data_IF_529051177237
#
_entry.id   IF_529051177237
#
_cell.length_a   1.000
_cell.length_b   1.000
_cell.length_c   1.000
_cell.angle_alpha   90.00
_cell.angle_beta   90.00
_cell.angle_gamma   90.00
#
_symmetry.space_group_name_H-M   'P 1'
#
loop_
_entity.id
_entity.type
_entity.pdbx_description
1 polymer ?
#
# COMPACT_ATOMS: atom_id res chain seq x y z
N UNK A 1 26.41 14.73 -2.66
CA UNK A 1 25.56 14.26 -1.58
C UNK A 1 25.96 13.56 -0.02
N UNK A 2 27.37 13.29 0.27
CA UNK A 2 27.86 13.15 1.22
C UNK A 2 28.17 14.30 2.44
N UNK A 3 28.32 15.33 1.93
CA UNK A 3 28.12 16.97 2.59
C UNK A 3 27.34 17.47 3.19
N UNK A 4 26.12 16.85 2.25
CA UNK A 4 24.64 17.37 2.68
C UNK A 4 24.30 16.59 4.28
N UNK A 5 24.59 15.86 4.12
CA UNK A 5 24.24 14.48 5.13
C UNK A 5 24.83 15.27 6.55
N UNK A 6 26.09 16.10 6.36
CA UNK A 6 26.78 16.22 7.24
C UNK A 6 26.64 17.87 8.00
N UNK A 7 26.28 18.50 7.34
CA UNK A 7 25.82 19.68 7.46
C UNK A 7 24.02 19.55 8.21
N UNK A 8 23.37 18.63 7.90
CA UNK A 8 22.39 18.41 8.47
C UNK A 8 22.75 18.31 10.00
N UNK A 9 23.57 17.06 10.44
CA UNK A 9 23.75 16.86 11.65
C UNK A 9 24.48 17.59 12.18
N UNK A 10 25.57 18.20 11.87
CA UNK A 10 25.86 19.46 12.31
C UNK A 10 24.83 20.68 13.01
N UNK A 11 23.84 20.94 12.16
CA UNK A 11 22.72 21.76 12.29
C UNK A 11 21.76 21.32 13.60
N UNK A 12 21.76 19.81 13.92
CA UNK A 12 20.91 19.26 14.48
C UNK A 12 21.83 19.67 16.80
N UNK A 13 23.10 19.61 16.49
CA UNK A 13 23.97 19.88 17.48
C UNK A 13 23.60 21.02 18.21
N UNK A 14 23.41 21.97 17.35
CA UNK A 14 23.34 23.36 17.68
C UNK A 14 22.03 23.97 18.33
N UNK A 15 21.11 23.00 18.20
CA UNK A 15 20.25 23.51 19.01
C UNK A 15 19.57 22.69 20.05
N UNK A 16 20.84 22.05 20.73
CA UNK A 16 20.73 21.57 21.62
C UNK A 16 21.37 22.64 23.41
N UNK A 17 21.83 23.56 22.51
CA UNK A 17 22.31 24.91 23.99
C UNK A 17 21.90 25.48 23.95
N UNK A 18 20.55 26.19 24.09
CA UNK A 18 19.71 27.57 24.58
C UNK A 18 18.68 26.64 25.44
N UNK A 19 18.93 27.00 26.30
CA UNK A 19 17.89 27.02 27.47
C UNK A 19 17.45 28.61 27.70
N UNK A 20 16.34 28.36 26.96
CA UNK A 20 15.09 29.05 27.08
C UNK A 20 14.06 28.78 25.89
N UNK A 21 12.80 27.90 26.89
CA UNK A 21 11.83 27.87 26.09
C UNK A 21 11.47 29.42 25.12
N UNK A 22 12.04 29.49 23.85
CA UNK A 22 11.29 29.88 23.08
C UNK A 22 10.62 29.40 22.95
N UNK A 23 8.57 29.74 23.05
CA UNK A 23 7.71 29.29 22.28
C UNK A 23 7.86 29.45 21.25
N UNK A 24 8.36 27.92 20.73
CA UNK A 24 8.05 27.75 18.88
C UNK A 24 7.25 28.11 18.46
N UNK A 25 6.99 28.60 17.46
CA UNK A 25 5.70 28.82 16.40
C UNK A 25 5.73 27.36 15.66
N UNK A 26 4.58 27.22 16.25
CA UNK A 26 3.85 25.65 15.79
C UNK A 26 4.31 25.52 14.28
N UNK A 27 5.00 24.77 13.29
CA UNK A 27 5.58 24.34 12.19
C UNK A 27 4.41 23.90 11.41
N UNK A 28 4.02 24.03 10.33
CA UNK A 28 2.69 23.33 9.79
C UNK A 28 3.23 23.08 7.69
N UNK A 29 3.09 21.97 8.41
CA UNK A 29 3.52 20.83 7.53
C UNK A 29 2.54 20.27 6.36
N UNK A 30 2.36 20.16 5.31
CA UNK A 30 1.96 19.30 5.02
C UNK A 30 2.01 17.93 3.51
N UNK A 31 0.81 17.64 2.85
CA UNK A 31 1.28 16.66 2.37
C UNK A 31 1.93 17.22 0.33
N UNK A 32 2.75 16.36 0.67
CA UNK A 32 3.75 16.77 -0.81
C UNK A 32 2.52 15.82 -1.59
N UNK A 33 2.44 16.63 -3.03
CA UNK A 33 1.36 16.00 -3.89
C UNK A 33 2.19 16.61 -5.21
N UNK A 34 1.74 15.13 -5.79
CA UNK A 34 2.09 16.09 -7.94
C UNK A 34 1.19 14.74 -8.11
N UNK A 35 0.61 15.19 -9.09
CA UNK A 35 -1.04 14.98 -9.95
C UNK A 35 -0.49 15.03 -11.42
N UNK A 36 -0.95 13.99 -12.50
CA UNK A 36 -1.11 14.21 -13.89
C UNK A 36 -1.93 13.14 -14.38
N UNK A 37 -3.02 13.70 -14.96
CA UNK A 37 -4.29 12.72 -15.36
C UNK A 37 -5.02 12.42 -14.02
N UNK A 38 -5.29 11.30 -14.13
CA UNK A 38 -5.99 10.60 -13.17
C UNK A 38 -4.37 9.83 -12.34
N UNK A 39 -3.44 10.26 -12.25
CA UNK A 39 -2.24 9.74 -11.30
C UNK A 39 -2.66 10.87 -10.00
N UNK A 40 -2.14 10.58 -8.58
CA UNK A 40 -1.71 11.02 -7.64
C UNK A 40 -0.78 10.50 -7.05
N UNK A 41 0.45 11.14 -7.04
CA UNK A 41 1.46 10.63 -5.79
C UNK A 41 1.69 11.59 -5.16
N UNK A 42 1.14 11.26 -3.51
CA UNK A 42 1.68 11.91 -2.36
C UNK A 42 2.48 10.80 -1.26
N UNK A 43 3.32 12.28 -0.85
CA UNK A 43 3.57 11.49 0.64
C UNK A 43 3.04 12.24 1.77
N UNK A 44 2.38 11.45 2.78
CA UNK A 44 1.94 11.94 3.67
C UNK A 44 2.36 12.12 5.01
N UNK A 45 2.31 13.04 5.72
CA UNK A 45 3.51 13.58 7.06
C UNK A 45 2.76 12.56 7.98
N UNK A 46 1.54 12.17 7.80
CA UNK A 46 0.48 11.14 8.74
C UNK A 46 0.49 9.87 8.72
N UNK A 47 0.74 9.16 7.33
CA UNK A 47 1.09 7.89 7.11
C UNK A 47 2.73 7.77 7.58
N UNK A 48 3.65 8.99 7.09
CA UNK A 48 5.20 8.24 7.66
C UNK A 48 5.16 8.48 8.82
N UNK A 49 4.72 9.27 9.45
CA UNK A 49 4.54 9.44 11.05
C UNK A 49 4.10 7.89 11.94
N UNK A 50 3.06 7.27 10.95
CA UNK A 50 2.53 5.95 11.77
C UNK A 50 3.38 4.36 11.57
N UNK A 51 3.99 5.03 9.95
CA UNK A 51 5.21 3.88 9.47
C UNK A 51 6.58 4.29 10.74
N UNK A 52 7.31 5.45 10.97
CA UNK A 52 8.16 5.41 12.07
C UNK A 52 7.85 4.59 12.77
N UNK A 53 6.13 4.87 13.92
CA UNK A 53 5.81 4.31 14.85
C UNK A 53 6.39 3.23 14.66
N UNK A 54 5.47 2.27 13.73
CA UNK A 54 5.52 1.06 13.46
C UNK A 54 6.68 0.04 13.50
N UNK A 55 7.78 0.96 12.87
CA UNK A 55 9.07 0.66 12.71
C UNK A 55 9.52 0.67 14.03
N UNK A 56 9.40 1.56 14.99
CA UNK A 56 10.08 1.92 16.54
C UNK A 56 9.50 0.74 16.97
N UNK A 57 8.09 0.24 16.33
CA UNK A 57 7.58 -0.57 17.44
C UNK A 57 7.87 -1.89 17.25
N UNK A 58 8.80 -2.55 16.47
CA UNK A 58 9.52 -3.43 15.83
C UNK A 58 8.07 -4.27 14.59
N UNK A 59 7.67 -3.99 14.41
CA UNK A 59 6.30 -4.20 13.94
C UNK A 59 6.64 -4.62 12.21
N UNK A 60 6.55 -6.08 11.75
CA UNK A 60 6.80 -6.99 11.03
C UNK A 60 6.20 -6.45 9.48
N UNK A 61 5.74 -5.56 8.71
CA UNK A 61 7.46 -6.14 7.74
C UNK A 61 8.26 -4.15 7.69
N UNK A 62 7.59 -3.74 8.86
CA UNK A 62 7.86 -2.25 8.68
C UNK A 62 9.24 -2.29 9.46
N UNK A 63 9.85 -3.00 9.80
CA UNK A 63 11.01 -3.22 10.86
C UNK A 63 12.26 -3.98 9.64
N UNK A 64 11.89 -4.42 8.58
CA UNK A 64 12.72 -4.60 8.27
C UNK A 64 13.67 -3.89 7.51
N UNK A 65 15.13 -4.24 6.66
CA UNK A 65 15.85 -3.39 6.21
C UNK A 65 16.03 -3.55 4.54
N UNK A 66 14.79 -4.05 4.07
CA UNK A 66 15.20 -4.06 2.79
C UNK A 66 15.36 -2.61 1.59
N UNK A 67 16.35 -2.46 1.97
CA UNK A 67 16.13 -0.89 1.09
C UNK A 67 17.62 -0.71 0.52
N UNK A 68 16.99 -0.59 -1.20
CA UNK A 68 18.54 -0.13 -1.72
C UNK A 68 19.26 0.64 -1.27
N UNK A 69 20.97 0.66 -1.63
CA UNK A 69 22.02 1.39 -0.73
C UNK A 69 21.26 3.08 -1.16
N UNK A 70 20.78 3.75 -1.94
CA UNK A 70 20.05 5.17 -1.94
C UNK A 70 19.40 5.03 -0.87
N UNK A 71 18.13 4.61 -0.06
CA UNK A 71 17.36 4.63 0.86
C UNK A 71 17.54 3.83 2.23
N UNK A 72 19.05 3.43 2.25
CA UNK A 72 19.22 3.07 3.61
C UNK A 72 19.77 4.02 4.55
N UNK A 73 20.74 5.02 3.91
CA UNK A 73 20.84 6.51 4.47
C UNK A 73 19.55 6.96 5.20
N UNK A 74 18.37 7.48 4.30
CA UNK A 74 17.20 8.00 5.06
C UNK A 74 16.81 7.13 6.25
N UNK A 75 16.41 5.85 5.90
CA UNK A 75 15.95 4.77 7.00
C UNK A 75 16.77 5.00 8.16
N UNK A 76 18.04 4.57 8.30
CA UNK A 76 19.20 4.84 9.10
C UNK A 76 19.35 5.92 10.03
N UNK A 77 18.99 7.23 9.21
CA UNK A 77 18.64 8.69 9.91
C UNK A 77 17.32 9.05 10.61
N UNK A 78 16.44 8.37 10.37
CA UNK A 78 15.04 8.43 10.90
C UNK A 78 14.98 7.42 12.19
N UNK A 79 15.51 6.14 11.96
CA UNK A 79 16.04 5.46 13.55
C UNK A 79 17.15 6.09 14.26
N UNK A 80 17.84 6.52 13.62
CA UNK A 80 19.05 7.38 14.95
C UNK A 80 18.50 8.44 15.93
N UNK A 81 16.76 9.05 15.01
CA UNK A 81 16.42 10.62 15.26
C UNK A 81 15.61 9.91 16.01
N UNK A 82 14.34 9.00 15.84
CA UNK A 82 13.62 8.52 16.63
C UNK A 82 14.16 7.61 17.69
N UNK A 83 15.12 7.06 18.31
CA UNK A 83 15.57 6.42 18.81
C UNK A 83 15.08 6.58 20.05
N UNK A 84 15.25 7.54 21.11
CA UNK A 84 14.94 7.71 22.19
C UNK A 84 13.05 7.98 22.01
N UNK A 85 12.24 7.82 21.04
CA UNK A 85 10.81 7.91 20.88
C UNK A 85 10.59 6.52 21.33
N UNK A 86 11.35 5.27 21.53
CA UNK A 86 11.34 3.77 21.32
C UNK A 86 10.57 3.74 22.75
N UNK A 87 10.69 4.48 23.67
CA UNK A 87 10.10 4.13 25.21
C UNK A 87 8.53 4.93 25.09
N UNK A 88 7.81 5.52 23.98
CA UNK A 88 7.11 6.52 23.91
C UNK A 88 5.81 5.37 24.31
N UNK A 89 4.83 6.12 25.02
CA UNK A 89 3.53 5.68 25.05
C UNK A 89 2.67 4.73 23.92
N UNK A 90 2.91 5.70 23.08
CA UNK A 90 1.85 5.19 21.60
C UNK A 90 2.95 4.03 21.12
N UNK A 91 4.14 4.02 20.78
CA UNK A 91 5.07 2.96 20.23
C UNK A 91 4.74 1.71 21.49
N UNK A 92 5.01 2.12 22.53
CA UNK A 92 4.67 0.98 23.35
C UNK A 92 3.54 -0.12 23.15
N UNK A 93 2.12 0.98 22.98
CA UNK A 93 0.64 0.25 22.90
C UNK A 93 0.85 -0.22 21.68
N UNK A 94 1.53 0.22 20.32
CA UNK A 94 1.80 -0.39 19.00
C UNK A 94 2.17 -1.75 19.33
N UNK A 95 3.58 -1.89 20.09
CA UNK A 95 4.49 -3.11 20.44
C UNK A 95 3.80 -4.08 21.12
N UNK A 96 2.52 -3.75 22.05
CA UNK A 96 1.70 -4.28 22.87
C UNK A 96 1.15 -5.27 22.13
N UNK A 97 0.69 -4.77 20.49
CA UNK A 97 -0.55 -5.02 19.73
C UNK A 97 0.49 -5.65 18.36
N UNK A 98 1.41 -6.02 18.57
CA UNK A 98 2.41 -5.80 17.26
C UNK A 98 1.83 -7.45 16.36
N UNK A 99 1.95 -8.52 17.05
CA UNK A 99 0.68 -9.42 16.33
C UNK A 99 -0.26 -8.83 15.31
N UNK A 100 -1.27 -7.74 16.35
CA UNK A 100 -2.83 -7.88 15.28
C UNK A 100 -2.14 -6.84 14.24
N UNK A 101 -1.45 -5.86 15.00
CA UNK A 101 -0.62 -4.56 13.44
C UNK A 101 -0.36 -5.51 12.32
N UNK A 102 0.49 -6.44 12.50
CA UNK A 102 1.11 -7.17 11.63
C UNK A 102 0.27 -8.04 10.85
N UNK A 103 -0.83 -8.57 10.92
CA UNK A 103 -1.66 -9.90 10.61
C UNK A 103 -2.93 -9.02 10.07
N UNK A 104 -2.97 -7.30 10.44
CA UNK A 104 -3.69 -6.47 9.95
C UNK A 104 -3.59 -5.01 9.29
N UNK A 105 -2.08 -5.34 8.47
CA UNK A 105 -1.28 -3.76 8.78
C UNK A 105 -2.13 -2.71 7.56
N UNK A 106 -2.87 -3.29 6.64
CA UNK A 106 -3.43 -2.89 5.73
C UNK A 106 -4.27 -1.77 6.12
N UNK A 107 -5.33 -2.57 7.03
CA UNK A 107 -6.28 -1.90 8.01
C UNK A 107 -5.83 -0.60 9.11
N UNK A 108 -4.74 -0.92 9.54
CA UNK A 108 -3.79 -0.03 9.95
C UNK A 108 -3.02 1.57 9.85
N UNK A 109 -2.69 0.65 8.34
CA UNK A 109 -2.13 2.35 7.78
C UNK A 109 -3.30 3.13 7.36
N UNK A 110 -4.49 2.06 6.44
CA UNK A 110 -5.74 2.79 6.16
C UNK A 110 -6.32 4.31 7.04
N UNK A 111 -6.14 3.94 8.22
CA UNK A 111 -6.74 4.98 9.53
C UNK A 111 -6.06 6.32 9.13
N UNK A 112 -5.22 6.63 8.76
CA UNK A 112 -4.64 7.91 8.02
C UNK A 112 -5.31 8.64 6.60
N UNK A 113 -5.89 7.99 6.32
CA UNK A 113 -7.08 8.98 5.39
C UNK A 113 -8.03 9.01 5.94
N UNK A 114 -8.39 9.10 7.34
CA UNK A 114 -9.43 9.41 8.09
C UNK A 114 -8.82 10.16 9.01
N UNK A 115 -7.76 10.10 9.49
CA UNK A 115 -7.08 11.75 10.35
C UNK A 115 -7.15 13.12 9.24
N UNK A 116 -7.55 14.20 9.91
CA UNK A 116 -7.02 15.25 9.31
C UNK A 116 -6.01 16.08 9.33
N UNK A 117 -5.51 16.32 7.96
CA UNK A 117 -4.16 17.09 7.39
C UNK A 117 -3.20 18.03 8.48
N UNK A 118 -4.34 18.57 9.54
CA UNK A 118 -3.81 19.27 10.66
C UNK A 118 -2.57 18.74 11.69
N UNK A 119 -1.57 18.76 11.20
CA UNK A 119 -0.36 18.15 12.26
C UNK A 119 -0.39 18.81 13.62
N UNK A 120 -0.57 19.53 13.99
CA UNK A 120 -0.41 20.26 14.71
C UNK A 120 -1.60 19.59 16.24
N UNK A 121 -2.98 19.12 15.36
CA UNK A 121 -4.06 18.85 16.52
C UNK A 121 -4.92 17.90 15.24
N UNK A 122 -3.99 16.78 15.35
CA UNK A 122 -4.77 15.70 14.53
C UNK A 122 -6.30 15.13 15.06
N UNK A 123 -7.37 15.01 14.53
CA UNK A 123 -8.42 14.61 14.78
C UNK A 123 -9.06 13.30 13.95
N UNK A 124 -9.78 12.82 14.22
CA UNK A 124 -10.46 10.97 13.53
C UNK A 124 -11.41 11.01 12.79
N UNK A 125 -12.06 11.01 11.62
CA UNK A 125 -13.07 11.33 11.17
C UNK A 125 -14.10 9.75 11.22
N UNK A 126 -14.37 9.38 12.16
CA UNK A 126 -14.70 7.80 12.38
C UNK A 126 -15.83 7.95 11.82
N UNK A 127 -16.90 8.66 11.50
CA UNK A 127 -18.00 8.40 10.95
C UNK A 127 -17.97 8.57 8.86
N UNK A 128 -16.66 8.47 8.74
CA UNK A 128 -16.32 8.46 7.80
C UNK A 128 -15.67 7.18 7.18
N UNK A 129 -15.33 6.52 8.32
CA UNK A 129 -14.54 5.07 8.06
C UNK A 129 -14.99 3.73 7.65
N UNK A 130 -14.89 2.64 6.83
CA UNK A 130 -15.96 1.88 6.17
C UNK A 130 -16.06 0.65 7.27
N UNK A 131 -17.00 -0.27 6.87
CA UNK A 131 -16.74 -1.24 7.79
C UNK A 131 -15.86 -1.98 7.75
N UNK A 132 -15.16 -2.03 6.77
CA UNK A 132 -13.83 -3.24 6.77
C UNK A 132 -13.04 -2.80 7.75
N UNK A 133 -12.78 -1.27 7.99
CA UNK A 133 -11.98 -0.92 8.78
C UNK A 133 -12.07 -1.26 10.14
N UNK A 134 -13.67 -0.82 10.76
CA UNK A 134 -13.69 -0.95 11.82
C UNK A 134 -13.51 -2.42 12.47
N UNK A 135 -13.62 -3.37 11.93
CA UNK A 135 -13.10 -4.30 12.60
C UNK A 135 -11.73 -4.67 13.21
N UNK A 136 -11.11 -4.07 12.66
CA UNK A 136 -9.65 -4.20 12.96
C UNK A 136 -9.32 -2.67 14.58
N UNK A 137 -10.04 -1.86 14.34
CA UNK A 137 -9.77 -0.80 15.00
C UNK A 137 -10.70 -1.35 16.29
N UNK A 138 -12.06 -2.21 16.11
CA UNK A 138 -12.82 -2.85 17.41
C UNK A 138 -12.19 -3.05 18.87
N UNK A 139 -12.69 -2.32 19.53
CA UNK A 139 -11.35 -2.46 20.85
C UNK A 139 -10.27 -1.33 21.35
N UNK A 140 -10.22 -0.98 20.07
CA UNK A 140 -8.93 0.26 20.19
C UNK A 140 -10.03 1.82 20.69
N UNK A 141 -9.45 2.46 21.61
CA UNK A 141 -10.36 3.48 21.77
C UNK A 141 -9.74 4.44 20.51
N UNK A 142 -10.19 5.12 20.08
CA UNK A 142 -9.71 5.96 18.77
C UNK A 142 -9.69 7.52 19.54
N UNK A 143 -9.90 7.89 20.72
CA UNK A 143 -9.98 8.71 20.90
C UNK A 143 -8.52 8.95 21.61
N UNK A 144 -8.20 7.60 22.27
CA UNK A 144 -6.78 7.23 22.94
C UNK A 144 -5.66 7.30 21.68
N UNK A 145 -6.26 6.82 20.93
CA UNK A 145 -5.01 6.24 19.70
C UNK A 145 -4.88 8.11 19.12
N UNK A 146 -5.29 8.87 18.84
CA UNK A 146 -5.44 10.19 18.24
C UNK A 146 -4.89 11.39 18.78
N UNK A 147 -4.98 10.99 20.38
CA UNK A 147 -4.32 11.99 21.58
C UNK A 147 -2.79 11.21 21.74
N UNK A 148 -2.34 9.85 21.83
CA UNK A 148 -1.35 9.50 22.15
C UNK A 148 -0.33 9.82 20.42
N UNK A 149 -1.09 9.95 19.34
CA UNK A 149 -0.55 9.99 18.15
C UNK A 149 -0.14 11.50 17.91
N UNK A 150 -0.96 12.33 18.23
CA UNK A 150 -0.68 13.51 18.67
C UNK A 150 0.87 13.64 19.44
N UNK A 151 0.26 13.04 20.58
CA UNK A 151 1.30 13.65 21.46
C UNK A 151 2.80 13.03 20.87
N UNK A 152 3.08 11.62 19.89
CA UNK A 152 3.76 11.27 19.68
C UNK A 152 4.68 13.01 18.78
N UNK A 153 3.73 13.23 17.42
CA UNK A 153 4.36 13.86 16.66
C UNK A 153 4.88 15.01 17.70
N UNK A 154 4.33 15.69 18.35
CA UNK A 154 4.79 16.80 19.20
C UNK A 154 5.96 16.26 19.90
N UNK A 155 6.37 15.62 20.65
CA UNK A 155 7.75 15.03 21.40
C UNK A 155 8.59 14.45 21.18
N UNK A 156 8.25 13.90 19.72
CA UNK A 156 9.42 13.75 18.40
C UNK A 156 9.97 15.03 17.80
N UNK A 157 8.94 16.05 17.77
CA UNK A 157 9.25 17.43 16.91
C UNK A 157 9.48 16.96 15.21
N UNK A 158 8.29 16.02 15.46
CA UNK A 158 7.96 15.48 13.83
C UNK A 158 7.77 16.72 12.68
N UNK A 159 7.52 17.72 12.63
CA UNK A 159 7.12 18.67 12.08
C UNK A 159 8.52 19.50 11.73
N UNK A 160 9.76 19.35 12.69
CA UNK A 160 10.86 19.85 11.98
C UNK A 160 11.74 19.03 11.63
N UNK A 161 11.64 17.56 11.58
CA UNK A 161 12.10 16.65 11.05
C UNK A 161 11.73 16.27 9.56
N UNK A 162 10.34 16.51 9.30
CA UNK A 162 9.52 16.42 8.23
C UNK A 162 10.11 17.62 7.02
N UNK A 163 10.53 18.70 7.85
CA UNK A 163 11.25 20.01 6.63
C UNK A 163 12.39 19.70 6.58
N UNK A 164 13.02 18.98 7.56
CA UNK A 164 14.53 18.76 7.24
C UNK A 164 14.94 17.51 5.76
N UNK A 165 13.55 16.58 6.17
CA UNK A 165 13.60 15.60 5.17
C UNK A 165 12.43 15.81 3.62
N UNK A 166 12.39 17.00 4.00
CA UNK A 166 11.13 17.56 2.74
C UNK A 166 11.71 17.47 1.48
N UNK A 167 12.71 18.23 1.04
CA UNK A 167 13.66 18.13 -0.27
C UNK A 167 14.21 16.54 -0.73
N UNK A 168 14.59 15.58 0.34
CA UNK A 168 14.20 13.78 0.01
C UNK A 168 13.12 13.52 -0.66
N UNK A 169 11.90 13.54 0.11
CA UNK A 169 10.70 13.01 0.18
C UNK A 169 10.08 13.78 -1.54
N UNK A 170 10.24 15.07 -1.60
CA UNK A 170 9.90 15.70 -2.97
C UNK A 170 10.76 14.77 -4.12
N UNK A 171 11.67 15.01 -3.83
CA UNK A 171 12.50 13.96 -4.92
C UNK A 171 11.91 12.44 -5.35
N UNK A 172 11.81 12.30 -4.14
CA UNK A 172 11.30 10.65 -4.20
C UNK A 172 9.52 10.97 -4.36
N UNK A 173 8.65 11.72 -4.50
CA UNK A 173 7.50 11.27 -4.68
C UNK A 173 7.15 12.14 -6.40
N UNK A 174 8.15 12.56 -6.95
CA UNK A 174 8.72 13.51 -8.18
C UNK A 174 9.13 12.47 -9.18
N UNK A 175 10.13 11.55 -8.83
CA UNK A 175 10.83 10.19 -9.47
C UNK A 175 9.72 9.06 -9.71
N UNK A 176 8.27 9.42 -8.38
CA UNK A 176 7.30 7.85 -8.43
C UNK A 176 6.47 8.34 -9.33
N UNK A 177 6.60 9.67 -9.61
CA UNK A 177 5.31 10.47 -10.58
C UNK A 177 5.55 9.80 -11.82
N UNK A 178 6.90 10.68 -11.99
CA UNK A 178 7.82 10.19 -13.39
C UNK A 178 7.58 9.06 -14.04
N UNK A 179 7.80 8.06 -13.28
CA UNK A 179 7.89 6.41 -13.25
C UNK A 179 6.17 6.01 -13.70
N UNK A 180 5.12 6.47 -12.91
CA UNK A 180 3.91 6.39 -13.52
C UNK A 180 3.56 6.63 -14.39
N UNK A 181 3.95 7.81 -14.88
CA UNK A 181 3.79 8.80 -16.42
C UNK A 181 4.00 8.01 -17.24
N UNK A 182 5.68 7.30 -17.40
CA UNK A 182 6.58 6.34 -18.29
C UNK A 182 4.97 5.01 -18.60
N UNK A 183 4.42 4.59 -17.55
CA UNK A 183 4.10 3.62 -17.02
C UNK A 183 2.11 4.14 -17.90
N UNK A 184 2.11 4.95 -18.37
CA UNK A 184 0.63 5.23 -18.49
C UNK A 184 -0.18 4.44 -19.62
N UNK A 185 0.15 3.27 -20.53
CA UNK A 185 -0.08 2.39 -21.22
C UNK A 185 -0.74 1.29 -20.04
N UNK A 186 -0.02 1.46 -18.82
CA UNK A 186 -0.74 0.20 -17.92
C UNK A 186 -1.70 0.84 -17.21
N UNK A 187 -1.90 1.73 -16.96
CA UNK A 187 -3.06 2.27 -16.14
C UNK A 187 -4.53 2.84 -17.42
N UNK A 188 -3.63 3.38 -18.29
CA UNK A 188 -5.02 3.13 -19.34
C UNK A 188 -5.23 1.62 -19.76
N UNK A 189 -4.77 0.23 -19.84
CA UNK A 189 -4.86 -1.14 -20.09
C UNK A 189 -6.27 -1.14 -18.67
N UNK A 190 -5.39 -1.08 -17.74
CA UNK A 190 -6.31 -0.98 -16.23
C UNK A 190 -7.90 -0.65 -16.01
N UNK A 191 -7.73 0.55 -16.92
CA UNK A 191 -9.21 1.95 -16.81
C UNK A 191 -9.82 0.77 -18.00
N UNK A 192 -9.24 0.18 -19.03
CA UNK A 192 -10.26 -0.78 -19.92
C UNK A 192 -10.81 -1.97 -19.66
N UNK A 193 -9.61 -2.34 -18.81
CA UNK A 193 -9.89 -4.10 -18.90
C UNK A 193 -10.24 -4.27 -17.56
N UNK A 194 -10.93 -3.49 -16.16
CA UNK A 194 -11.12 -3.81 -14.97
C UNK A 194 -12.68 -2.69 -15.16
N UNK A 195 -12.66 -1.37 -15.74
CA UNK A 195 -13.90 -0.46 -15.41
C UNK A 195 -14.76 -0.75 -16.93
N UNK A 196 -16.23 -0.24 -16.46
CA UNK A 196 -16.97 -0.02 -17.24
C UNK A 196 -16.69 0.80 -18.58
N UNK A 197 -16.64 1.14 -19.44
CA UNK A 197 -16.43 1.63 -21.02
C UNK A 197 -16.18 3.09 -20.64
N UNK A 198 -17.07 3.79 -19.80
CA UNK A 198 -16.85 5.35 -19.53
C UNK A 198 -16.31 5.45 -18.05
N UNK A 199 -15.98 4.23 -17.73
CA UNK A 199 -15.65 4.54 -16.30
C UNK A 199 -14.23 4.99 -16.38
N UNK A 200 -13.85 5.87 -15.64
CA UNK A 200 -11.99 6.03 -15.59
C UNK A 200 -11.70 6.26 -14.01
N UNK A 201 -11.08 5.24 -13.73
CA UNK A 201 -10.51 4.86 -11.96
C UNK A 201 -9.81 6.60 -11.70
N UNK A 202 -9.40 7.07 -10.60
CA UNK A 202 -8.14 7.62 -10.28
C UNK A 202 -6.95 6.52 -9.53
N UNK A 203 -6.18 6.98 -9.47
CA UNK A 203 -4.62 6.09 -8.87
C UNK A 203 -3.70 6.78 -8.25
N UNK A 204 -4.59 6.73 -6.32
CA UNK A 204 -3.56 7.29 -5.92
C UNK A 204 -2.31 6.55 -4.86
N UNK A 205 -1.03 7.06 -5.43
CA UNK A 205 -0.19 6.60 -4.92
C UNK A 205 0.49 7.25 -3.66
N UNK A 206 0.40 6.58 -2.41
CA UNK A 206 0.96 7.06 -1.66
C UNK A 206 2.52 6.69 -1.34
N UNK A 207 3.70 7.41 -2.04
CA UNK A 207 4.78 7.00 -1.83
C UNK A 207 5.60 7.13 -0.45
N UNK A 208 6.30 6.01 -0.16
CA UNK A 208 6.99 5.89 1.64
C UNK A 208 8.17 4.87 1.32
N UNK A 209 9.36 5.37 1.88
CA UNK A 209 11.01 4.57 1.78
C UNK A 209 10.71 3.81 3.26
N UNK A 210 9.66 4.02 4.11
CA UNK A 210 9.51 2.76 5.34
C UNK A 210 8.78 2.11 5.24
N UNK A 211 8.62 1.50 3.75
CA UNK A 211 7.84 0.49 3.90
C UNK A 211 8.24 -0.47 3.26
N UNK A 212 9.60 -1.03 3.16
CA UNK A 212 10.50 -2.13 2.99
C UNK A 212 10.69 -2.34 1.67
N UNK A 213 10.15 -1.57 0.69
CA UNK A 213 9.79 -1.76 -1.06
C UNK A 213 9.04 -2.61 -1.15
N UNK A 214 8.03 -2.89 -0.12
CA UNK A 214 6.78 -4.16 -0.35
C UNK A 214 5.76 -2.11 -0.84
N UNK A 215 4.08 -3.06 -1.32
CA UNK A 215 3.27 -2.49 -1.91
C UNK A 215 1.92 -2.99 -1.16
N UNK A 216 1.34 -1.77 -0.66
CA UNK A 216 0.45 -2.32 -0.13
C UNK A 216 -1.10 -1.65 -0.17
N UNK A 217 -2.07 -2.51 -0.55
CA UNK A 217 -3.80 -2.48 -1.11
C UNK A 217 -4.14 -1.66 0.29
N UNK A 218 -5.16 -0.21 -0.18
CA UNK A 218 -5.65 0.30 1.03
C UNK A 218 -7.40 0.26 0.44
N UNK A 219 -8.17 0.44 1.11
CA UNK A 219 -9.81 -0.08 0.66
C UNK A 219 -9.61 1.25 -0.48
N UNK A 220 -10.75 0.94 -1.32
CA UNK A 220 -11.07 1.42 -2.22
C UNK A 220 -12.16 2.76 -2.08
N UNK A 221 -11.84 3.95 -2.76
CA UNK A 221 -12.53 5.05 -2.41
C UNK A 221 -13.26 5.30 -3.35
N UNK A 222 -14.59 6.44 -3.04
CA UNK A 222 -15.49 6.93 -3.94
C UNK A 222 -15.00 8.40 -3.84
N UNK A 223 -14.84 9.28 -4.95
CA UNK A 223 -14.61 10.34 -5.15
C UNK A 223 -15.52 11.08 -6.40
N UNK A 224 -16.58 12.34 -5.93
CA UNK A 224 -17.28 12.68 -6.98
C UNK A 224 -17.90 11.53 -8.13
N UNK A 225 -18.07 10.24 -7.60
CA UNK A 225 -18.87 9.14 -8.44
C UNK A 225 -17.77 8.48 -9.05
N UNK A 226 -15.95 8.80 -8.70
CA UNK A 226 -15.15 8.16 -9.58
C UNK A 226 -14.05 6.67 -8.47
N UNK A 227 -14.29 5.68 -8.78
CA UNK A 227 -13.39 4.79 -8.29
C UNK A 227 -12.10 5.26 -7.53
N UNK A 228 -11.51 5.28 -6.77
CA UNK A 228 -9.65 5.78 -6.32
C UNK A 228 -9.00 4.29 -5.73
N UNK A 229 -8.36 3.78 -6.69
CA UNK A 229 -7.81 3.45 -6.33
C UNK A 229 -6.19 3.37 -5.26
N UNK A 230 -6.31 3.04 -4.12
CA UNK A 230 -5.27 3.66 -3.33
C UNK A 230 -4.00 2.55 -2.82
N UNK A 231 -2.72 2.94 -3.13
CA UNK A 231 -2.14 2.14 -2.63
C UNK A 231 -0.94 2.63 -2.02
N UNK A 232 -0.31 2.22 -0.86
CA UNK A 232 0.96 2.65 -0.10
C UNK A 232 2.19 2.06 -1.65
N UNK A 233 2.67 2.65 -2.10
CA UNK A 233 4.30 2.04 -3.06
C UNK A 233 5.27 2.62 -2.01
N UNK A 234 6.29 1.34 -2.01
CA UNK A 234 7.60 1.22 -1.77
C UNK A 234 8.63 2.11 -2.38
N UNK A 235 8.76 3.27 -2.06
CA UNK A 235 10.36 3.73 -2.73
C UNK A 235 11.52 3.00 -3.75
N UNK A 236 11.04 2.17 -4.05
CA UNK A 236 11.97 0.99 -5.06
C UNK A 236 11.81 1.92 -6.49
N UNK A 237 12.50 2.54 -6.86
CA UNK A 237 12.19 2.45 -8.37
C UNK A 237 12.90 2.21 -9.34
N UNK A 238 12.76 1.41 -9.61
CA UNK A 238 12.81 0.83 -10.65
C UNK A 238 13.64 0.99 -12.02
N UNK A 239 14.82 0.30 -12.79
CA UNK A 239 14.86 1.06 -14.31
C UNK A 239 14.02 1.01 -14.70
N UNK A 240 13.47 2.13 -15.78
CA UNK A 240 12.95 1.93 -16.92
C UNK A 240 12.97 0.80 -17.87
N UNK A 241 12.07 0.32 -18.12
CA UNK A 241 12.14 -1.14 -18.72
C UNK A 241 10.57 -2.14 -18.81
N UNK A 242 10.40 -2.46 -19.67
CA UNK A 242 9.13 -3.34 -20.00
C UNK A 242 8.64 -4.38 -18.51
N UNK A 243 9.24 -4.94 -18.19
CA UNK A 243 9.33 -6.04 -16.76
C UNK A 243 8.73 -5.17 -15.86
N UNK A 244 9.79 -3.92 -15.66
CA UNK A 244 9.28 -3.14 -14.56
C UNK A 244 7.69 -2.03 -14.62
N UNK A 245 7.34 -2.03 -15.76
CA UNK A 245 5.98 -1.32 -16.23
C UNK A 245 4.89 -2.50 -15.71
N UNK A 246 5.48 -3.55 -16.03
CA UNK A 246 4.20 -4.43 -16.25
C UNK A 246 4.36 -4.95 -14.73
N UNK A 247 5.34 -4.85 -14.06
CA UNK A 247 5.31 -5.25 -12.45
C UNK A 247 4.49 -4.07 -11.57
N UNK A 248 4.49 -3.37 -12.15
CA UNK A 248 4.09 -1.65 -11.56
C UNK A 248 2.41 -1.54 -11.90
N UNK A 249 1.81 -1.94 -13.09
CA UNK A 249 0.49 -2.40 -13.57
C UNK A 249 0.22 -2.81 -12.75
N UNK A 250 0.71 -4.83 -12.78
CA UNK A 250 0.68 -5.75 -12.04
C UNK A 250 0.06 -5.22 -9.94
N UNK A 251 0.95 -4.64 -9.90
CA UNK A 251 1.06 -4.32 -8.30
C UNK A 251 -0.38 -3.61 -8.41
N UNK A 252 -0.41 -2.03 -8.68
CA UNK A 252 -2.08 -1.40 -8.55
C UNK A 252 -3.10 -2.17 -9.48
N UNK A 253 -3.29 -3.31 -10.32
CA UNK A 253 -4.08 -4.10 -10.53
C UNK A 253 -4.45 -5.37 -9.23
N UNK A 254 -3.26 -6.06 -8.92
CA UNK A 254 -3.58 -6.80 -7.48
C UNK A 254 -4.32 -5.58 -6.17
N UNK A 255 -4.03 -4.44 -6.09
CA UNK A 255 -4.00 -3.68 -4.80
C UNK A 255 -5.59 -3.29 -5.41
N UNK A 256 -6.25 -3.40 -6.58
CA UNK A 256 -8.01 -3.46 -7.07
C UNK A 256 -8.22 -4.00 -6.72
N UNK A 257 -8.05 -5.47 -7.40
CA UNK A 257 -8.69 -6.65 -7.14
C UNK A 257 -8.71 -6.99 -5.09
N UNK A 258 -7.49 -6.80 -4.62
CA UNK A 258 -7.74 -6.84 -3.25
C UNK A 258 -8.47 -6.28 -2.65
N UNK A 259 -8.74 -4.92 -3.36
CA UNK A 259 -10.09 -3.97 -2.51
C UNK A 259 -11.01 -4.02 -2.42
N UNK A 260 -11.67 -4.65 -4.01
CA UNK A 260 -12.65 -5.39 -4.58
C UNK A 260 -12.81 -7.03 -2.91
N UNK A 261 -12.11 -7.47 -3.20
CA UNK A 261 -12.55 -8.72 -2.18
C UNK A 261 -12.32 -8.35 -0.71
N UNK A 262 -12.13 -7.75 -0.55
CA UNK A 262 -12.31 -6.82 1.01
C UNK A 262 -13.66 -6.60 1.05
N UNK A 263 -13.80 -5.30 0.40
CA UNK A 263 -15.12 -5.04 0.04
C UNK A 263 -16.44 -5.86 0.10
N UNK A 264 -16.45 -7.20 -0.69
CA UNK A 264 -17.04 -8.19 -0.54
C UNK A 264 -16.84 -9.82 0.29
N UNK A 265 -16.22 -9.19 1.29
CA UNK A 265 -15.06 -10.57 1.65
C UNK A 265 -16.49 -11.64 2.35
N UNK A 266 -17.50 -11.25 3.08
CA UNK A 266 -18.62 -11.73 3.77
C UNK A 266 -19.35 -12.60 2.38
N UNK A 267 -19.37 -12.28 0.50
CA UNK A 267 -19.90 -13.33 -0.16
C UNK A 267 -18.31 -14.13 -0.66
N UNK A 268 -17.43 -14.21 -0.74
CA UNK A 268 -16.35 -14.60 -1.73
C UNK A 268 -15.61 -15.29 -0.34
N UNK A 269 -15.58 -15.34 0.89
CA UNK A 269 -14.88 -15.13 1.58
C UNK A 269 -15.10 -17.31 1.93
N UNK A 270 -15.62 -17.85 1.59
CA UNK A 270 -15.93 -19.57 1.56
C UNK A 270 -15.44 -19.63 0.57
N UNK A 271 -15.85 -19.48 -0.83
CA UNK A 271 -15.20 -19.64 -1.82
C UNK A 271 -13.80 -19.68 -2.20
N UNK A 272 -12.80 -18.39 -1.99
CA UNK A 272 -11.81 -18.30 -2.11
C UNK A 272 -10.77 -19.14 -0.72
N UNK A 273 -11.28 -19.09 0.31
CA UNK A 273 -11.09 -20.23 1.34
C UNK A 273 -11.09 -21.35 1.23
N UNK A 274 -11.64 -22.13 0.12
CA UNK A 274 -12.03 -23.27 0.06
C UNK A 274 -10.43 -23.39 -1.37
N UNK A 275 -10.80 -22.67 -1.77
CA UNK A 275 -9.93 -22.47 -3.35
C UNK A 275 -8.19 -22.62 -3.11
N UNK A 276 -7.90 -21.39 -1.72
CA UNK A 276 -6.53 -21.29 -1.43
C UNK A 276 -6.36 -22.84 -0.67
N UNK A 277 -7.20 -23.53 0.38
CA UNK A 277 -6.68 -24.78 1.51
C UNK A 277 -6.27 -25.67 0.17
N UNK A 278 -7.16 -25.73 -0.69
CA UNK A 278 -7.06 -26.66 -1.98
C UNK A 278 -5.68 -26.79 -1.80
N UNK A 279 -5.42 -25.05 -2.79
CA UNK A 279 -4.01 -25.30 -3.39
C UNK A 279 -2.87 -25.98 -2.16
N UNK A 280 -2.70 -24.92 -0.71
CA UNK A 280 -2.13 -25.35 0.36
C UNK A 280 -2.09 -26.72 0.27
N UNK A 281 -2.83 -28.03 0.79
CA UNK A 281 -3.52 -29.04 0.38
C UNK A 281 -2.52 -30.05 -0.42
N UNK A 282 -2.13 -29.64 -1.96
CA UNK A 282 -1.60 -29.85 -2.80
C UNK A 282 -0.39 -29.68 -2.85
N UNK A 283 0.41 -28.94 -1.99
CA UNK A 283 1.12 -28.32 -2.05
C UNK A 283 2.34 -29.28 -0.53
N UNK A 284 1.83 -29.41 0.27
CA UNK A 284 1.69 -30.20 1.41
C UNK A 284 2.35 -28.77 2.44
N UNK A 285 1.36 -27.75 1.76
CA UNK A 285 1.75 -26.51 2.74
C UNK A 285 1.06 -26.71 4.51
N UNK A 286 2.34 -26.28 5.39
CA UNK A 286 1.67 -26.62 6.98
C UNK A 286 1.49 -25.49 7.53
N UNK A 287 1.34 -24.31 6.95
CA UNK A 287 1.39 -22.94 7.41
C UNK A 287 -0.69 -22.97 7.76
N UNK A 288 -0.87 -22.00 8.66
CA UNK A 288 -3.00 -21.71 8.97
C UNK A 288 -3.19 -20.94 7.76
N UNK A 289 -4.05 -21.17 7.24
CA UNK A 289 -4.76 -20.38 6.17
C UNK A 289 -5.21 -19.34 6.79
N UNK A 290 -5.58 -18.26 6.91
CA UNK A 290 -5.49 -16.87 7.34
C UNK A 290 -6.37 -15.98 6.19
N UNK A 291 -7.89 -15.31 6.63
CA UNK A 291 -8.22 -14.32 5.73
C UNK A 291 -7.29 -13.23 5.23
N UNK A 292 -5.94 -13.16 5.67
CA UNK A 292 -5.05 -12.03 5.01
C UNK A 292 -4.50 -12.76 4.18
N UNK A 293 -4.05 -14.37 4.57
CA UNK A 293 -3.06 -14.81 3.14
C UNK A 293 -4.05 -14.84 2.14
N UNK A 294 -5.83 -15.40 2.37
CA UNK A 294 -6.33 -15.48 1.43
C UNK A 294 -7.09 -14.32 0.30
N UNK A 295 -6.81 -13.80 0.63
CA UNK A 295 -7.18 -12.04 0.27
C UNK A 295 -5.77 -11.84 -0.52
N UNK A 296 -4.62 -12.18 0.33
CA UNK A 296 -3.17 -11.60 -0.89
C UNK A 296 -3.20 -12.67 -1.47
N UNK A 297 -3.41 -14.08 -1.50
CA UNK A 297 -3.22 -14.72 -2.05
C UNK A 297 -4.34 -14.82 -3.45
N UNK A 298 -4.89 -14.75 -3.79
CA UNK A 298 -6.22 -14.33 -4.42
C UNK A 298 -6.06 -12.98 -5.42
N UNK A 299 -6.03 -12.47 -4.91
CA UNK A 299 -5.95 -10.33 -5.34
C UNK A 299 -4.66 -10.78 -6.72
N UNK A 300 -2.96 -11.84 -6.09
CA UNK A 300 -2.28 -11.63 -6.71
C UNK A 300 -2.26 -12.55 -7.91
N UNK A 301 -3.06 -13.71 -7.94
CA UNK A 301 -3.06 -14.88 -8.57
C UNK A 301 -4.24 -13.99 -9.29
N UNK A 302 -5.01 -13.35 -8.93
CA UNK A 302 -6.39 -13.29 -10.12
C UNK A 302 -5.81 -11.39 -10.95
N UNK A 303 -4.76 -11.07 -10.63
CA UNK A 303 -4.36 -9.89 -10.90
C UNK A 303 -2.94 -10.17 -12.01
N UNK A 304 -2.05 -11.39 -11.69
CA UNK A 304 -1.59 -12.10 -12.69
C UNK A 304 -2.19 -12.60 -13.86
N UNK A 305 -3.37 -13.50 -13.41
CA UNK A 305 -3.94 -14.06 -14.69
C UNK A 305 -4.70 -13.22 -15.82
N UNK A 306 -5.36 -12.42 -15.14
CA UNK A 306 -5.52 -11.34 -15.87
C UNK A 306 -4.98 -10.37 -16.55
N UNK A 307 -3.79 -10.18 -16.17
CA UNK A 307 -2.62 -9.07 -16.56
C UNK A 307 -2.38 -9.80 -18.10
N UNK A 308 -1.98 -11.38 -17.79
CA UNK A 308 -1.72 -12.14 -19.68
C UNK A 308 -2.48 -11.11 -20.64
N UNK A 309 -3.50 -10.52 -20.72
CA UNK A 309 -4.10 -9.37 -21.32
C UNK A 309 -3.37 -8.21 -21.69
N UNK A 310 -2.82 -7.98 -20.76
CA UNK A 310 -2.01 -6.48 -21.16
C UNK A 310 -0.79 -6.84 -22.72
N UNK A 311 -0.79 -5.89 -23.35
CA UNK A 311 -0.22 -5.93 -24.54
C UNK A 311 1.39 -5.91 -24.40
N UNK A 312 1.78 -5.38 -22.95
CA UNK A 312 3.21 -5.77 -22.91
C UNK A 312 3.61 -7.31 -22.77
N UNK A 313 2.56 -8.06 -22.20
CA UNK A 313 2.76 -9.32 -21.66
C UNK A 313 2.37 -10.13 -22.90
N UNK A 314 1.52 -9.83 -24.07
CA UNK A 314 1.25 -10.40 -25.17
C UNK A 314 2.21 -10.13 -26.40
N UNK A 315 2.92 -9.12 -26.45
CA UNK A 315 4.13 -8.61 -27.35
C UNK A 315 5.30 -9.03 -27.24
N UNK A 316 5.51 -9.39 -25.92
CA UNK A 316 6.72 -9.87 -25.04
C UNK A 316 6.67 -11.27 -24.35
N UNK A 317 7.11 -12.41 -25.86
CA UNK A 317 6.85 -13.80 -25.08
C UNK A 317 7.56 -14.37 -23.62
N UNK A 318 8.59 -13.11 -23.46
CA UNK A 318 9.50 -13.64 -22.38
C UNK A 318 8.84 -13.25 -21.21
N UNK A 319 8.20 -12.11 -21.25
CA UNK A 319 7.53 -11.60 -20.31
C UNK A 319 5.68 -12.46 -19.97
N UNK A 320 5.15 -13.40 -21.44
CA UNK A 320 4.40 -14.08 -21.39
C UNK A 320 4.69 -15.52 -20.74
N UNK A 321 5.71 -15.60 -20.87
CA UNK A 321 5.97 -16.90 -19.82
C UNK A 321 5.94 -17.17 -18.81
N UNK A 322 7.14 -15.78 -18.62
CA UNK A 322 7.62 -15.55 -17.01
C UNK A 322 6.23 -15.32 -16.51
N UNK A 323 4.93 -14.70 -16.36
CA UNK A 323 3.78 -14.72 -15.95
C UNK A 323 3.40 -16.05 -15.35
N UNK A 324 2.99 -17.31 -16.76
CA UNK A 324 2.19 -18.38 -17.05
C UNK A 324 3.50 -19.38 -16.06
N UNK A 325 4.63 -19.33 -15.92
CA UNK A 325 5.35 -20.12 -15.25
C UNK A 325 5.52 -19.45 -13.45
N UNK A 326 5.03 -18.32 -13.63
CA UNK A 326 4.94 -17.73 -12.12
C UNK A 326 3.74 -17.94 -11.31
N UNK A 327 2.75 -18.88 -12.44
CA UNK A 327 1.36 -19.35 -11.59
C UNK A 327 1.68 -20.67 -11.18
N UNK A 328 2.05 -21.52 -12.04
CA UNK A 328 2.38 -23.06 -11.45
C UNK A 328 3.40 -22.62 -10.49
N UNK A 329 4.66 -21.80 -10.48
CA UNK A 329 5.99 -21.90 -9.69
C UNK A 329 5.79 -21.38 -8.47
N UNK A 330 4.98 -19.72 -8.20
CA UNK A 330 5.25 -19.31 -7.29
C UNK A 330 4.11 -19.16 -6.28
N UNK A 331 3.02 -19.49 -7.35
CA UNK A 331 1.66 -19.42 -6.36
C UNK A 331 1.23 -21.34 -6.91
N UNK A 332 1.80 -22.23 -7.43
CA UNK A 332 1.61 -23.69 -7.34
C UNK A 332 0.21 -24.08 -7.64
N UNK A 333 -0.71 -23.36 -8.73
CA UNK A 333 -1.36 -24.07 -9.30
C UNK A 333 -1.34 -24.49 -10.28
N UNK A 334 -1.54 -25.45 -10.00
CA UNK A 334 -0.88 -27.01 -11.10
C UNK A 334 -1.97 -26.86 -12.32
N UNK A 335 -3.08 -26.25 -12.51
CA UNK A 335 -3.91 -26.19 -13.67
C UNK A 335 -3.82 -24.90 -14.51
N UNK A 336 -2.87 -24.23 -14.34
CA UNK A 336 -2.94 -22.72 -14.71
C UNK A 336 -4.05 -22.51 -16.05
N UNK A 337 -4.32 -23.12 -17.07
CA UNK A 337 -5.49 -22.82 -17.93
C UNK A 337 -6.71 -22.62 -17.61
N UNK A 338 -6.99 -23.25 -16.22
CA UNK A 338 -8.16 -22.96 -15.86
C UNK A 338 -8.53 -21.85 -15.55
N UNK A 339 -7.51 -21.28 -14.87
CA UNK A 339 -7.55 -19.89 -14.46
C UNK A 339 -7.69 -19.02 -15.79
N UNK A 340 -6.80 -18.93 -16.61
CA UNK A 340 -6.68 -18.61 -17.93
C UNK A 340 -8.02 -18.08 -18.42
N UNK A 341 -8.66 -19.26 -18.60
CA UNK A 341 -9.95 -19.81 -19.25
C UNK A 341 -10.87 -18.87 -18.31
N UNK A 342 -10.60 -18.39 -17.15
CA UNK A 342 -11.34 -17.03 -16.72
C UNK A 342 -11.35 -15.67 -16.93
N UNK A 343 -10.08 -15.61 -17.22
CA UNK A 343 -9.81 -13.92 -18.25
C UNK A 343 -10.58 -13.89 -19.42
N UNK A 344 -10.14 -14.90 -19.80
CA UNK A 344 -10.77 -15.08 -21.37
C UNK A 344 -12.21 -15.05 -21.51
N UNK A 345 -13.59 -15.74 -20.33
CA UNK A 345 -14.52 -15.23 -19.99
C UNK A 345 -15.09 -13.89 -19.97
N UNK A 346 -14.20 -13.59 -19.22
CA UNK A 346 -14.76 -12.36 -18.33
C UNK A 346 -14.63 -11.50 -19.79
N UNK A 347 -13.11 -11.35 -20.69
CA UNK A 347 -13.26 -10.65 -21.65
C UNK A 347 -14.83 -10.97 -22.71
N UNK A 348 -15.38 -12.05 -22.95
CA UNK A 348 -15.70 -12.47 -24.30
C UNK A 348 -17.29 -12.30 -23.60
N UNK A 349 -17.77 -11.96 -22.20
CA UNK A 349 -18.77 -11.50 -21.34
C UNK A 349 -18.91 -10.58 -20.91
N UNK A 350 -18.29 -8.72 -21.78
CA UNK A 350 -17.99 -7.58 -21.11
C UNK A 350 -19.04 -7.24 -21.32
N UNK A 351 -20.84 -7.84 -22.24
CA UNK A 351 -21.80 -7.32 -22.26
C UNK A 351 -22.75 -7.69 -20.88
N UNK A 352 -22.81 -9.04 -20.32
CA UNK A 352 -22.85 -9.61 -18.53
C UNK A 352 -22.35 -8.96 -17.63
N UNK A 353 -21.17 -8.73 -17.80
CA UNK A 353 -20.07 -8.37 -17.04
C UNK A 353 -19.39 -6.91 -17.12
N UNK A 354 -20.24 -6.09 -17.24
CA UNK A 354 -19.39 -4.66 -17.85
C UNK A 354 -18.14 -3.82 -17.44
N UNK A 355 -17.73 -4.25 -15.79
CA UNK A 355 -16.66 -4.23 -15.07
C UNK A 355 -16.84 -5.62 -14.55
N UNK A 356 -14.95 -5.41 -13.41
CA UNK A 356 -14.31 -6.89 -12.99
C UNK A 356 -15.48 -6.95 -11.53
N UNK A 357 -15.97 -5.98 -11.35
CA UNK A 357 -16.99 -5.93 -9.81
C UNK A 357 -17.43 -6.86 -10.08
N UNK A 358 -18.69 -6.54 -10.99
CA UNK A 358 -19.87 -7.26 -11.40
C UNK A 358 -19.18 -8.91 -11.65
N UNK A 359 -18.45 -8.74 -12.51
CA UNK A 359 -17.59 -10.33 -12.43
C UNK A 359 -17.00 -11.00 -11.20
N UNK A 360 -16.37 -10.44 -10.60
CA UNK A 360 -16.11 -11.08 -9.13
C UNK A 360 -17.35 -11.14 -8.12
N UNK A 361 -18.48 -10.42 -8.38
CA UNK A 361 -19.33 -10.55 -7.23
C UNK A 361 -20.30 -12.22 -7.77
N UNK A 362 -20.54 -12.03 -9.60
CA UNK A 362 -21.64 -13.04 -9.71
C UNK A 362 -21.30 -13.87 -10.45
N UNK A 363 -19.94 -14.26 -11.02
CA UNK A 363 -19.64 -15.36 -12.12
C UNK A 363 -18.66 -15.74 -11.02
N UNK A 364 -17.42 -15.18 -10.25
CA UNK A 364 -16.23 -16.24 -9.65
C UNK A 364 -16.87 -16.66 -8.99
N UNK A 365 -17.70 -16.84 -7.46
CA UNK A 365 -17.81 -18.15 -6.86
C UNK A 365 -18.07 -19.08 -7.69
N UNK A 366 -19.02 -18.77 -8.44
CA UNK A 366 -19.55 -20.24 -9.53
C UNK A 366 -18.23 -21.01 -9.91
N UNK A 367 -17.76 -20.19 -10.70
CA UNK A 367 -16.45 -20.73 -11.41
C UNK A 367 -15.39 -20.78 -10.16
N UNK A 368 -15.23 -20.99 -9.19
CA UNK A 368 -14.32 -21.29 -8.32
C UNK A 368 -14.77 -22.62 -7.85
N UNK A 369 -15.98 -22.89 -7.99
CA UNK A 369 -16.29 -24.00 -7.68
C UNK A 369 -16.11 -25.38 -8.42
N UNK A 370 -15.56 -25.10 -9.40
CA UNK A 370 -15.37 -26.00 -10.51
C UNK A 370 -13.62 -26.12 -10.70
N UNK A 371 -12.92 -25.20 -10.32
CA UNK A 371 -11.53 -25.31 -9.87
C UNK A 371 -10.84 -25.95 -8.61
#
# INVERSE_FOLDING_TARGET
>A
MKKLLFTALAALTLLTGCSKKAELTPVEIKPIVYQTDNITVKVDPKLELLLIALRLAEVEPFSYNYYGQDYSQFVDGVDKLFEKQKEHPFVKEIKSRSKNYKDNYRSALAITQYISDDMTQMTIKQKEMPKELESFWKGINLKTFIAQFNDFANTSNYARIWILYEPHLKRQAIAEQDYQTSNIKGIEWISKYFFAPDSKPEILLYSSTLTAGYYYALPLTTKDNTTVITQIAGAYLPKDNDWNYYNSTLNITASYVYALIEKHWDLLSEDLTRFTKKIYEENQFTDKVTDTIVKANNSTVFAIVFSLDFDLAKDNEEIGTAIKNAIVTNYLYKEPEKLIALADYYQANRDTYPDFESFLVNYLPQALKSL
#
